data_IF_890035229180
#
_entry.id   IF_890035229180
#
_cell.length_a   1.000
_cell.length_b   1.000
_cell.length_c   1.000
_cell.angle_alpha   90.00
_cell.angle_beta   90.00
_cell.angle_gamma   90.00
#
_symmetry.space_group_name_H-M   'P 1'
#
loop_
_entity.id
_entity.type
_entity.pdbx_description
1 polymer ?
#
# COMPACT_ATOMS: atom_id res chain seq x y z
N UNK A 1 11.36 -5.87 -22.71
CA UNK A 1 10.44 -5.37 -22.74
C UNK A 1 10.33 -4.03 -22.12
N UNK A 2 9.45 -3.21 -22.95
CA UNK A 2 10.04 -1.76 -23.34
C UNK A 2 9.63 -1.29 -21.70
N UNK A 3 10.65 -0.08 -21.32
CA UNK A 3 10.33 0.85 -20.63
C UNK A 3 9.23 1.95 -20.75
N UNK A 4 8.93 2.38 -22.26
CA UNK A 4 7.95 2.56 -22.97
C UNK A 4 5.89 2.14 -22.17
N UNK A 5 5.83 1.27 -21.80
CA UNK A 5 4.92 0.69 -21.54
C UNK A 5 4.99 1.27 -19.67
N UNK A 6 5.37 1.05 -18.97
CA UNK A 6 5.61 2.10 -18.25
C UNK A 6 5.17 3.36 -18.10
N UNK A 7 6.30 4.36 -18.75
CA UNK A 7 5.58 5.48 -19.18
C UNK A 7 4.38 5.82 -19.20
N UNK A 8 3.97 4.75 -20.30
CA UNK A 8 2.21 5.13 -20.67
C UNK A 8 1.07 4.54 -19.40
N UNK A 9 1.72 3.74 -18.31
CA UNK A 9 0.83 3.91 -17.41
C UNK A 9 0.52 5.01 -16.44
N UNK A 10 2.06 5.39 -16.41
CA UNK A 10 2.31 6.73 -15.61
C UNK A 10 1.47 8.06 -16.68
N UNK A 11 1.28 8.29 -18.07
CA UNK A 11 0.93 9.11 -18.66
C UNK A 11 -1.10 8.89 -18.40
N UNK A 12 -1.44 8.12 -18.64
CA UNK A 12 -2.88 7.51 -18.18
C UNK A 12 -3.43 7.88 -16.89
N UNK A 13 -2.48 8.13 -15.90
CA UNK A 13 -3.02 8.05 -14.43
C UNK A 13 -2.47 9.45 -14.22
N UNK A 14 -2.49 10.29 -14.90
CA UNK A 14 -2.25 11.79 -15.17
C UNK A 14 -3.56 12.54 -15.65
N UNK A 15 -3.72 11.36 -16.72
CA UNK A 15 -5.14 12.32 -17.76
C UNK A 15 -6.40 11.81 -16.61
N UNK A 16 -6.24 10.86 -15.51
CA UNK A 16 -7.47 9.94 -15.12
C UNK A 16 -8.12 10.97 -13.53
N UNK A 17 -8.40 12.32 -13.77
CA UNK A 17 -8.21 13.35 -13.42
C UNK A 17 -9.62 13.35 -12.12
N UNK A 18 -10.15 11.91 -11.67
CA UNK A 18 -11.29 12.22 -11.04
C UNK A 18 -11.18 12.31 -9.25
N UNK A 19 -9.89 11.80 -8.63
CA UNK A 19 -9.23 12.03 -7.78
C UNK A 19 -8.13 12.64 -7.42
N UNK A 20 -7.85 14.39 -6.99
CA UNK A 20 -6.70 15.07 -6.75
C UNK A 20 -5.69 14.69 -6.11
N UNK A 21 -6.18 14.24 -5.28
CA UNK A 21 -5.00 14.16 -4.04
C UNK A 21 -4.46 12.30 -4.14
N UNK A 22 -4.78 11.30 -5.27
CA UNK A 22 -4.29 10.37 -5.48
C UNK A 22 -3.25 10.67 -6.66
N UNK A 23 -3.18 11.70 -7.54
CA UNK A 23 -2.63 12.49 -8.51
C UNK A 23 -1.62 13.08 -8.16
N UNK A 24 -0.26 13.65 -9.07
CA UNK A 24 0.18 13.87 -9.08
C UNK A 24 1.90 13.70 -7.72
N UNK A 25 2.48 15.29 -7.88
CA UNK A 25 3.37 14.93 -6.50
C UNK A 25 3.53 13.87 -5.64
N UNK A 26 1.87 14.86 -4.70
CA UNK A 26 1.45 14.08 -3.72
C UNK A 26 1.28 11.99 -3.60
N UNK A 27 0.85 11.98 -4.67
CA UNK A 27 0.83 10.48 -5.36
C UNK A 27 2.39 9.87 -5.26
N UNK A 28 3.12 10.20 -6.23
CA UNK A 28 4.67 10.17 -5.92
C UNK A 28 5.24 9.64 -4.86
N UNK A 29 5.31 11.04 -3.85
CA UNK A 29 5.59 11.21 -2.62
C UNK A 29 5.30 9.93 -1.78
N UNK A 30 3.97 9.42 -1.71
CA UNK A 30 3.81 8.48 -0.89
C UNK A 30 4.06 7.20 -1.51
N UNK A 31 4.29 6.76 -2.32
CA UNK A 31 4.68 5.66 -3.30
C UNK A 31 6.06 5.48 -2.84
N UNK A 32 7.10 6.42 -3.12
CA UNK A 32 8.40 6.69 -2.59
C UNK A 32 8.78 6.44 -1.41
N UNK A 33 7.82 6.78 -0.66
CA UNK A 33 8.35 6.67 1.13
C UNK A 33 7.60 4.86 1.20
N UNK A 34 6.61 4.59 0.91
CA UNK A 34 6.03 3.25 0.62
C UNK A 34 7.40 1.95 0.81
N UNK A 35 7.85 2.40 -0.63
CA UNK A 35 8.56 1.84 -1.26
C UNK A 35 9.93 1.61 -0.39
N UNK A 36 10.45 2.72 0.04
CA UNK A 36 11.72 3.00 0.90
C UNK A 36 11.37 1.78 2.32
N UNK A 37 10.17 1.91 2.69
CA UNK A 37 10.27 0.83 4.21
C UNK A 37 9.69 -0.70 3.68
N UNK A 38 9.67 -0.78 2.48
CA UNK A 38 9.55 -2.04 2.41
C UNK A 38 10.70 -2.65 1.77
N UNK A 39 11.88 -1.95 1.50
CA UNK A 39 13.10 -2.37 0.06
C UNK A 39 14.13 -3.43 1.05
N UNK A 40 13.19 -4.43 2.02
CA UNK A 40 14.49 -5.06 2.27
C UNK A 40 12.80 -6.52 2.43
N UNK A 41 11.91 -6.63 1.60
CA UNK A 41 10.96 -7.32 1.77
C UNK A 41 10.97 -8.14 0.49
N UNK A 42 11.17 -9.83 0.52
CA UNK A 42 11.27 -10.50 -0.66
C UNK A 42 10.20 -10.24 -1.42
N UNK A 43 9.03 -10.16 -1.09
CA UNK A 43 7.51 -10.40 -1.62
C UNK A 43 6.70 -8.93 -1.41
N UNK A 44 6.24 -8.40 -1.98
CA UNK A 44 5.36 -7.10 -1.85
C UNK A 44 3.86 -7.05 -2.13
N UNK A 45 3.03 -6.83 -0.96
CA UNK A 45 2.12 -7.23 -1.53
C UNK A 45 1.19 -5.27 -1.23
N UNK A 46 0.54 -4.49 -1.79
CA UNK A 46 0.19 -3.62 -2.37
C UNK A 46 -1.42 -3.46 -2.02
N UNK A 47 -2.14 -3.23 -1.48
CA UNK A 47 -4.00 -3.08 -1.34
C UNK A 47 -3.51 -1.49 -1.76
N UNK A 48 -5.00 -1.38 -2.48
CA UNK A 48 -5.17 0.07 -2.89
C UNK A 48 -4.21 0.61 -3.54
N UNK A 49 -3.60 0.33 -4.40
CA UNK A 49 -2.36 0.94 -5.70
C UNK A 49 -3.14 2.34 -6.54
N UNK A 50 -4.34 1.91 -6.79
CA UNK A 50 -4.88 2.51 -7.61
C UNK A 50 -4.46 2.49 -9.20
N UNK A 51 -3.90 3.89 -10.01
CA UNK A 51 -3.73 4.35 -11.24
C UNK A 51 -1.89 4.00 -10.80
N UNK A 52 -1.29 4.16 -9.74
CA UNK A 52 0.25 4.18 -9.57
C UNK A 52 0.73 3.16 -8.88
N UNK A 53 0.47 1.58 -9.32
CA UNK A 53 1.34 0.88 -8.15
C UNK A 53 2.55 0.85 -8.06
N UNK A 54 2.51 0.32 -6.50
CA UNK A 54 4.03 0.67 -5.77
C UNK A 54 5.19 0.30 -7.17
N UNK A 55 5.03 -0.85 -7.98
CA UNK A 55 5.84 -1.28 -8.64
C UNK A 55 7.05 -0.40 -9.30
N UNK A 56 6.65 1.12 -9.63
CA UNK A 56 7.08 2.10 -10.70
C UNK A 56 8.29 2.91 -9.88
N UNK A 57 8.29 2.44 -8.22
CA UNK A 57 8.75 3.28 -7.29
C UNK A 57 10.14 2.39 -6.27
N UNK A 58 9.71 1.06 -7.13
CA UNK A 58 10.93 0.13 -6.19
C UNK A 58 11.91 0.15 -7.07
N UNK A 59 12.84 0.02 -5.83
CA UNK A 59 14.50 0.88 -6.13
C UNK A 59 15.64 -0.87 -5.95
N UNK A 60 14.37 -1.83 -5.30
CA UNK A 60 15.38 -3.50 -4.73
C UNK A 60 14.94 -3.93 -5.82
N UNK A 61 15.03 -5.45 -5.12
CA UNK A 61 15.05 -6.58 -6.58
C UNK A 61 13.96 -7.78 -5.50
N UNK A 62 13.01 -7.27 -5.67
CA UNK A 62 11.95 -8.32 -5.00
C UNK A 62 11.81 -9.27 -5.62
N UNK A 63 11.27 -10.56 -5.01
CA UNK A 63 11.18 -11.75 -6.03
C UNK A 63 9.55 -11.77 -6.47
N UNK A 64 8.75 -10.70 -5.98
CA UNK A 64 7.54 -10.52 -6.60
C UNK A 64 6.43 -9.18 -5.86
N UNK A 65 5.69 -9.14 -6.70
CA UNK A 65 4.87 -8.21 -6.27
C UNK A 65 3.34 -7.90 -6.98
N UNK A 66 2.59 -7.82 -6.14
CA UNK A 66 1.71 -7.95 -6.21
C UNK A 66 0.83 -6.60 -5.76
N UNK A 67 0.08 -6.00 -6.48
CA UNK A 67 -0.72 -4.58 -6.24
C UNK A 67 -2.31 -5.29 -6.62
N UNK A 68 -3.12 -4.70 -5.72
CA UNK A 68 -4.51 -5.28 -5.32
C UNK A 68 -5.43 -3.91 -5.22
N UNK A 69 -5.62 -3.92 -7.20
CA UNK A 69 -6.76 -2.58 -6.78
C UNK A 69 -7.84 -2.33 -8.04
N UNK A 70 -8.97 -2.33 -7.11
CA UNK A 70 -10.25 -2.53 -8.48
C UNK A 70 -10.19 -1.53 -9.74
N UNK A 71 -9.26 -0.30 -9.56
CA UNK A 71 -9.11 0.62 -10.52
C UNK A 71 -7.77 0.04 -11.34
N UNK A 72 -6.86 -0.18 -11.14
CA UNK A 72 -5.51 -0.98 -11.40
C UNK A 72 -6.08 -1.02 -12.67
N UNK A 73 -4.68 -1.01 -13.62
CA UNK A 73 -4.85 -2.10 -14.88
C UNK A 73 -4.13 -3.10 -14.68
N UNK A 74 -4.77 -4.03 -15.36
CA UNK A 74 -4.03 -5.38 -15.09
C UNK A 74 -2.95 -5.42 -15.77
N UNK A 75 -1.86 -6.38 -15.27
CA UNK A 75 -0.49 -6.23 -15.64
C UNK A 75 -0.14 -7.51 -15.04
N UNK A 76 0.66 -8.05 -16.19
CA UNK A 76 1.87 -9.03 -15.71
C UNK A 76 3.15 -8.79 -16.33
N UNK A 77 4.07 -9.65 -15.40
CA UNK A 77 5.72 -9.17 -15.92
C UNK A 77 6.56 -10.61 -15.06
N UNK A 78 7.32 -11.37 -15.91
CA UNK A 78 8.08 -11.94 -15.00
C UNK A 78 9.46 -11.27 -14.68
N UNK A 79 9.73 -9.50 -15.26
CA UNK A 79 10.67 -8.92 -14.76
C UNK A 79 10.60 -7.77 -14.24
N UNK A 80 11.21 -6.67 -12.98
CA UNK A 80 11.22 -6.17 -12.93
C UNK A 80 12.90 -5.19 -12.64
N UNK A 81 13.02 -4.25 -13.36
CA UNK A 81 13.94 -3.03 -13.69
C UNK A 81 15.38 -4.18 -14.00
N UNK A 82 15.17 -5.53 -14.82
CA UNK A 82 16.35 -5.60 -15.53
C UNK A 82 16.60 -7.13 -14.53
N UNK A 83 15.50 -7.20 -13.42
CA UNK A 83 16.06 -8.64 -12.75
C UNK A 83 14.58 -9.64 -12.71
N UNK A 84 14.54 -11.29 -12.50
CA UNK A 84 13.75 -11.37 -12.22
C UNK A 84 12.87 -11.37 -11.10
N UNK A 85 11.47 -10.83 -11.20
CA UNK A 85 10.57 -10.56 -10.43
C UNK A 85 8.99 -10.90 -10.67
N UNK A 86 8.63 -11.63 -10.34
CA UNK A 86 6.80 -12.09 -10.99
C UNK A 86 6.20 -10.83 -10.54
N UNK A 87 6.11 -10.35 -11.67
CA UNK A 87 4.80 -8.48 -10.82
C UNK A 87 3.31 -9.31 -11.23
N UNK A 88 2.47 -8.40 -10.77
CA UNK A 88 0.84 -9.01 -10.83
C UNK A 88 0.18 -7.69 -10.40
N UNK A 89 -0.40 -6.49 -11.39
CA UNK A 89 -1.07 -5.95 -11.18
C UNK A 89 -2.98 -6.50 -11.36
N UNK A 90 -3.53 -6.41 -10.44
CA UNK A 90 -4.77 -7.14 -10.36
C UNK A 90 -6.51 -6.17 -10.19
N UNK A 91 -6.84 -6.17 -11.28
CA UNK A 91 -7.98 -5.18 -11.26
C UNK A 91 -9.05 -6.04 -10.19
N UNK A 92 -9.05 -6.22 -8.90
CA UNK A 92 -10.21 -6.72 -7.84
C UNK A 92 -10.18 -6.57 -6.69
N UNK A 93 -11.06 -6.89 -5.98
CA UNK A 93 -10.80 -6.21 -4.48
C UNK A 93 -10.08 -7.35 -4.10
N UNK A 94 -9.38 -6.86 -2.92
CA UNK A 94 -8.17 -7.72 -2.03
C UNK A 94 -8.93 -9.10 -1.58
N UNK A 95 -10.29 -9.24 -0.96
CA UNK A 95 -10.99 -10.39 -0.62
C UNK A 95 -11.49 -11.10 -1.60
N UNK A 96 -11.41 -11.03 -3.14
CA UNK A 96 -11.71 -12.01 -3.89
C UNK A 96 -10.06 -12.79 -4.21
N UNK A 97 -8.98 -12.39 -3.61
CA UNK A 97 -7.37 -13.07 -3.76
C UNK A 97 -7.30 -13.81 -2.95
N UNK A 98 -6.55 -14.78 -2.96
CA UNK A 98 -5.96 -15.98 -2.18
C UNK A 98 -4.59 -15.53 -2.15
N UNK A 99 -3.94 -15.22 -0.78
CA UNK A 99 -2.81 -15.13 -0.84
C UNK A 99 -1.87 -15.91 0.37
N UNK A 100 -0.94 -16.89 -0.59
CA UNK A 100 -0.09 -17.52 -0.45
C UNK A 100 1.43 -17.42 0.21
N UNK A 101 1.50 -16.83 1.20
CA UNK A 101 2.85 -16.14 1.47
C UNK A 101 3.43 -16.98 2.88
N UNK A 102 4.53 -17.20 2.95
CA UNK A 102 5.12 -17.71 4.30
C UNK A 102 4.85 -16.92 5.29
N UNK A 103 4.31 -16.44 6.51
CA UNK A 103 4.88 -15.58 7.57
C UNK A 103 5.98 -15.10 7.81
N UNK A 104 6.01 -13.80 7.71
CA UNK A 104 7.26 -12.97 7.54
C UNK A 104 8.03 -13.22 6.56
N UNK A 105 7.51 -13.28 5.27
CA UNK A 105 8.21 -13.20 4.27
C UNK A 105 8.03 -12.11 3.00
N UNK A 106 6.82 -11.03 3.61
CA UNK A 106 6.40 -10.09 2.74
C UNK A 106 6.28 -8.65 3.29
N UNK A 107 6.21 -7.83 2.35
CA UNK A 107 6.05 -6.50 2.96
C UNK A 107 4.87 -6.44 2.55
N UNK A 108 3.65 -5.79 3.50
CA UNK A 108 2.24 -5.04 3.10
C UNK A 108 2.36 -3.54 3.02
N UNK A 109 1.73 -3.06 2.12
CA UNK A 109 1.13 -1.78 1.88
C UNK A 109 -0.68 -1.41 1.42
N UNK A 110 -0.51 -0.70 2.69
CA UNK A 110 -2.29 -0.51 2.54
C UNK A 110 -2.20 1.08 2.62
N UNK A 111 -2.68 1.28 1.54
CA UNK A 111 -3.30 3.04 1.17
C UNK A 111 -4.67 3.24 1.67
N UNK A 112 -4.83 4.22 2.46
CA UNK A 112 -5.69 4.59 3.35
C UNK A 112 -7.08 4.52 2.65
N UNK A 113 -7.40 4.52 1.37
CA UNK A 113 -8.95 4.36 1.02
C UNK A 113 -9.51 2.72 0.63
N UNK A 114 -8.11 1.92 0.81
CA UNK A 114 -8.42 0.38 1.18
C UNK A 114 -9.32 0.37 2.60
N UNK A 115 -8.92 0.64 3.31
CA UNK A 115 -9.17 0.63 4.92
C UNK A 115 -10.24 1.11 5.22
N UNK A 116 -11.48 -0.18 4.66
CA UNK A 116 -13.06 0.41 4.94
C UNK A 116 -13.40 -0.41 6.49
N UNK A 117 -14.11 0.00 7.50
CA UNK A 117 -13.91 0.04 8.83
C UNK A 117 -14.82 -1.50 8.52
N UNK A 118 -14.14 -2.41 8.98
CA UNK A 118 -14.77 -4.00 9.00
C UNK A 118 -14.49 -4.38 10.15
N UNK A 119 -15.51 -4.60 10.65
CA UNK A 119 -16.26 -5.16 11.95
C UNK A 119 -15.17 -6.25 12.32
N UNK A 120 -14.53 -6.57 13.78
CA UNK A 120 -13.63 -7.48 14.04
C UNK A 120 -13.91 -8.68 13.36
N UNK A 121 -15.49 -9.24 14.02
CA UNK A 121 -16.15 -10.59 13.21
C UNK A 121 -16.62 -10.38 11.73
N UNK A 122 -15.72 -9.29 11.03
CA UNK A 122 -16.21 -9.72 9.58
C UNK A 122 -15.01 -10.53 8.92
N UNK A 123 -15.52 -11.73 8.17
CA UNK A 123 -14.96 -12.58 7.55
C UNK A 123 -13.46 -11.59 6.89
N UNK A 124 -14.17 -10.24 6.48
CA UNK A 124 -12.91 -9.05 5.54
C UNK A 124 -11.83 -9.11 6.37
N UNK A 125 -12.28 -8.17 7.65
CA UNK A 125 -11.58 -7.75 8.79
C UNK A 125 -10.60 -9.03 9.33
N UNK A 126 -10.66 -10.25 9.63
CA UNK A 126 -9.84 -11.35 9.51
C UNK A 126 -9.50 -11.42 9.34
N UNK A 127 -9.39 -11.60 7.44
CA UNK A 127 -8.65 -11.89 6.44
C UNK A 127 -7.29 -10.72 6.44
N UNK A 128 -7.89 -9.18 6.39
CA UNK A 128 -7.10 -8.07 6.28
C UNK A 128 -5.44 -8.22 7.40
N UNK A 129 -6.55 -8.81 8.71
CA UNK A 129 -5.35 -8.63 10.18
C UNK A 129 -4.87 -9.75 10.11
N UNK A 130 -4.90 -11.16 9.52
CA UNK A 130 -4.15 -12.07 9.33
C UNK A 130 -2.74 -11.73 8.51
N UNK A 131 -3.23 -11.13 7.45
CA UNK A 131 -2.47 -10.70 6.24
C UNK A 131 -1.13 -9.53 7.33
N UNK A 132 -2.05 -8.53 7.85
CA UNK A 132 -1.23 -7.43 8.58
C UNK A 132 -0.21 -8.43 9.56
N UNK A 133 -0.49 -9.32 10.43
CA UNK A 133 -0.04 -9.89 11.71
C UNK A 133 0.98 -10.66 10.97
N UNK A 134 0.85 -11.59 9.61
CA UNK A 134 1.55 -12.22 9.36
C UNK A 134 2.91 -11.65 8.49
N UNK A 135 2.98 -10.22 7.79
CA UNK A 135 4.02 -9.33 7.59
C UNK A 135 5.14 -9.38 8.15
N UNK A 136 6.02 -9.15 7.16
CA UNK A 136 7.93 -8.50 8.01
C UNK A 136 7.50 -6.88 8.15
N UNK A 137 6.50 -6.08 7.22
CA UNK A 137 6.65 -4.54 7.57
C UNK A 137 5.50 -4.19 7.22
N UNK A 138 4.64 -3.69 8.06
CA UNK A 138 3.92 -3.25 6.84
C UNK A 138 3.50 -1.71 7.34
N UNK A 139 2.95 -1.14 5.89
CA UNK A 139 3.13 0.22 5.68
C UNK A 139 1.53 0.94 5.35
N UNK A 140 0.94 1.83 6.28
CA UNK A 140 -0.32 1.87 6.10
C UNK A 140 -0.28 3.59 6.08
N UNK A 141 -0.71 3.91 4.70
CA UNK A 141 -1.18 5.17 4.30
C UNK A 141 -2.82 5.44 4.95
N UNK A 142 -3.16 6.59 5.47
CA UNK A 142 -4.42 6.78 6.10
C UNK A 142 -4.49 8.77 6.45
N UNK A 143 -5.52 9.26 6.28
CA UNK A 143 -5.92 10.36 6.33
C UNK A 143 -6.31 10.66 8.29
N UNK A 144 -5.35 11.50 8.98
CA UNK A 144 -5.34 11.25 10.17
C UNK A 144 -6.78 12.01 10.63
N UNK A 145 -7.31 12.64 10.27
CA UNK A 145 -8.48 13.55 10.91
C UNK A 145 -10.10 12.72 10.57
N UNK A 146 -9.89 10.96 9.61
CA UNK A 146 -10.68 10.38 9.08
C UNK A 146 -10.83 9.14 9.97
N UNK A 147 -9.69 9.41 11.10
CA UNK A 147 -9.21 8.20 12.12
C UNK A 147 -10.62 8.16 13.54
N UNK A 148 -10.94 9.46 13.53
CA UNK A 148 -12.26 9.88 14.80
C UNK A 148 -13.02 9.06 14.43
N UNK A 149 -13.83 8.76 13.24
CA UNK A 149 -15.24 7.95 13.08
C UNK A 149 -15.50 6.47 12.50
N UNK A 150 -14.18 5.75 12.09
CA UNK A 150 -14.52 4.65 11.41
C UNK A 150 -12.91 3.97 10.94
N UNK A 151 -12.09 4.40 11.52
CA UNK A 151 -10.88 3.29 10.89
C UNK A 151 -10.10 2.42 11.87
N UNK A 152 -9.91 1.39 11.46
CA UNK A 152 -8.96 0.23 12.37
C UNK A 152 -7.74 0.76 12.15
N UNK A 153 -7.27 1.63 11.97
CA UNK A 153 -5.59 2.12 12.44
C UNK A 153 -5.41 1.91 14.14
N UNK A 154 -6.32 1.97 14.63
CA UNK A 154 -6.04 2.17 16.66
C UNK A 154 -6.10 1.03 16.40
N UNK A 155 -6.31 -0.06 15.87
CA UNK A 155 -7.07 -1.82 16.74
C UNK A 155 -6.29 -2.52 16.16
N UNK A 156 -5.09 -2.18 14.75
CA UNK A 156 -4.35 -2.33 14.29
C UNK A 156 -2.52 -2.47 14.74
N UNK A 157 -2.64 -0.92 15.37
CA UNK A 157 -1.97 -0.48 16.09
C UNK A 157 -1.66 -1.48 17.81
N UNK A 158 -2.66 -1.71 18.39
CA UNK A 158 -3.11 -2.37 19.17
C UNK A 158 -2.97 -3.65 19.44
N UNK A 159 -2.55 -4.42 18.28
CA UNK A 159 -2.62 -5.51 18.66
C UNK A 159 -1.52 -6.35 19.10
N UNK A 160 -1.55 -7.30 19.97
CA UNK A 160 -0.16 -8.25 20.25
C UNK A 160 0.54 -8.41 19.03
N UNK A 161 1.72 -8.42 19.27
CA UNK A 161 3.14 -8.38 18.29
C UNK A 161 3.31 -7.98 17.35
N UNK A 162 2.90 -6.64 17.40
CA UNK A 162 3.16 -5.51 15.98
C UNK A 162 3.77 -4.36 17.01
N UNK A 163 4.86 -3.71 16.28
CA UNK A 163 5.35 -2.45 17.15
C UNK A 163 5.33 -1.64 16.43
N UNK A 164 4.67 0.15 16.14
CA UNK A 164 4.98 0.89 15.28
C UNK A 164 6.01 1.51 15.68
N UNK A 165 7.36 1.38 14.45
CA UNK A 165 8.20 1.72 14.29
C UNK A 165 8.80 3.06 13.88
N UNK A 166 7.80 3.62 12.75
CA UNK A 166 8.46 4.80 12.09
C UNK A 166 6.56 5.71 11.91
N UNK A 167 6.56 6.79 12.38
CA UNK A 167 5.54 7.77 11.98
C UNK A 167 5.89 8.71 10.84
N UNK A 168 5.19 9.06 9.86
CA UNK A 168 5.20 10.24 9.32
C UNK A 168 4.29 11.31 8.61
N UNK A 169 4.01 12.46 9.03
CA UNK A 169 3.07 13.15 8.58
C UNK A 169 3.12 14.34 7.74
N UNK A 170 2.63 13.96 6.63
CA UNK A 170 2.47 14.95 5.61
C UNK A 170 1.60 15.79 5.43
N UNK A 171 1.59 17.07 4.72
CA UNK A 171 0.51 17.87 4.50
C UNK A 171 0.85 18.42 3.03
N UNK A 172 -0.35 17.88 2.00
CA UNK A 172 -0.50 18.36 0.79
C UNK A 172 -1.02 19.21 0.37
N UNK A 173 -0.21 20.01 0.47
CA UNK A 173 -0.11 21.62 -0.62
C UNK A 173 -1.08 21.46 -1.54
N UNK A 174 -1.96 21.26 -2.16
CA UNK A 174 -3.11 20.95 -3.18
C UNK A 174 -4.00 21.65 -3.06
N UNK A 175 -4.37 22.65 -3.80
CA UNK A 175 -5.34 23.73 -3.50
C UNK A 175 -6.75 23.23 -4.25
N UNK A 176 -6.31 21.96 -4.95
CA UNK A 176 -8.19 21.12 -4.86
C UNK A 176 -8.62 20.51 -3.62
N UNK A 177 -7.65 20.42 -2.70
CA UNK A 177 -8.21 19.73 -1.39
C UNK A 177 -7.31 20.54 -0.30
N UNK A 178 -7.16 21.92 -0.40
CA UNK A 178 -7.43 22.83 1.02
C UNK A 178 -8.33 22.85 1.78
N UNK A 179 -8.12 22.24 2.84
CA UNK A 179 -8.79 22.37 4.04
C UNK A 179 -9.86 20.89 4.20
N UNK A 180 -9.65 20.18 2.89
CA UNK A 180 -10.35 18.79 3.37
C UNK A 180 -9.60 17.65 3.89
N UNK A 181 -10.07 17.11 5.00
CA UNK A 181 -9.40 15.70 5.51
C UNK A 181 -8.32 14.87 4.97
N UNK A 182 -8.63 15.02 3.36
CA UNK A 182 -7.55 14.60 2.66
C UNK A 182 -6.26 14.97 2.21
N UNK A 183 -5.97 16.35 2.97
CA UNK A 183 -5.22 17.35 2.66
C UNK A 183 -3.85 17.06 3.93
N UNK A 184 -4.06 16.53 4.72
CA UNK A 184 -3.07 15.64 6.03
C UNK A 184 -3.11 13.90 5.57
N UNK A 185 -2.11 13.89 5.80
CA UNK A 185 -1.72 11.78 5.54
C UNK A 185 -0.94 11.79 6.49
N UNK A 186 -0.75 10.45 7.16
CA UNK A 186 -0.30 10.14 7.68
C UNK A 186 -0.01 8.32 7.22
N UNK A 187 1.53 8.17 7.34
CA UNK A 187 2.22 6.85 7.28
C UNK A 187 2.40 6.18 8.38
N UNK A 188 2.22 5.00 8.76
CA UNK A 188 2.68 4.44 9.61
C UNK A 188 3.25 3.18 9.75
N UNK A 189 4.27 2.57 9.86
CA UNK A 189 5.18 1.96 9.55
C UNK A 189 5.11 0.81 11.22
N UNK A 190 4.82 -0.45 10.68
CA UNK A 190 4.58 -1.83 11.76
C UNK A 190 5.81 -2.01 11.15
N UNK A 191 6.26 -3.23 12.46
CA UNK A 191 7.53 -4.15 12.18
C UNK A 191 6.63 -5.14 13.58
N UNK A 192 6.62 -6.35 13.26
CA UNK A 192 6.73 -7.50 14.66
C UNK A 192 7.69 -6.65 15.91
N UNK A 193 6.86 -7.05 17.55
CA UNK A 193 7.48 -6.36 17.80
C UNK A 193 8.72 -7.62 18.25
N UNK A 194 9.50 -7.30 18.74
CA UNK A 194 10.56 -7.80 19.33
C UNK A 194 9.92 -8.98 20.52
N UNK A 195 10.59 -10.83 20.09
CA UNK A 195 10.35 -11.30 21.02
C UNK A 195 11.19 -11.29 22.41
N UNK A 196 10.01 -10.86 23.52
CA UNK A 196 10.39 -10.92 24.91
C UNK A 196 10.97 -12.22 25.17
N UNK A 197 12.24 -12.39 25.80
CA UNK A 197 13.11 -13.67 25.89
C UNK A 197 13.01 -13.89 27.24
#
# INVERSE_FOLDING_TARGET
>A
MNTQTFHTLNALAETAGDIPHLAGPAAAMRQVLAAHFVRDCPHIVEIGGHFRPITSYLTHRPLSVLSVDPKTEPFEAEELNGHPCRVRHVNRKFQELTYDYEPRSYGMILLGYSLKPFGRHDPLGALLFSLIENAMTVVIEYPPELQRASSQVPEIVRRPGLSAVCSVDMELNDTSIAGSPYAKRRFLVLKPAPKTL
#
